data_IF_137384085230
#
_entry.id   IF_137384085230
#
_cell.length_a   1.000
_cell.length_b   1.000
_cell.length_c   1.000
_cell.angle_alpha   90.00
_cell.angle_beta   90.00
_cell.angle_gamma   90.00
#
_symmetry.space_group_name_H-M   'P 1'
#
loop_
_entity.id
_entity.type
_entity.pdbx_description
1 polymer ?
#
# COMPACT_ATOMS: atom_id res chain seq x y z
N UNK A 1 -31.13 -55.27 -42.59
CA UNK A 1 -31.75 -55.53 -41.23
C UNK A 1 -30.14 -55.97 -40.44
N UNK A 2 -30.07 -54.83 -39.48
CA UNK A 2 -29.04 -55.21 -38.05
C UNK A 2 -28.97 -53.83 -37.96
N UNK A 3 -28.93 -53.84 -36.27
CA UNK A 3 -30.08 -53.27 -35.71
C UNK A 3 -29.36 -51.94 -35.01
N UNK A 4 -29.62 -50.75 -34.83
CA UNK A 4 -29.25 -49.71 -33.91
C UNK A 4 -29.02 -50.15 -32.09
N UNK A 5 -28.06 -50.13 -31.85
CA UNK A 5 -28.06 -50.00 -30.09
C UNK A 5 -27.09 -48.64 -29.86
N UNK A 6 -27.65 -47.31 -29.30
CA UNK A 6 -27.14 -46.17 -28.69
C UNK A 6 -26.53 -46.53 -27.16
N UNK A 7 -25.18 -46.23 -26.92
CA UNK A 7 -25.15 -45.61 -25.78
C UNK A 7 -24.61 -44.66 -25.69
N UNK A 8 -25.27 -43.11 -25.30
CA UNK A 8 -24.93 -41.80 -25.17
C UNK A 8 -23.57 -42.24 -24.03
N UNK A 9 -22.45 -41.53 -24.63
CA UNK A 9 -21.25 -41.22 -23.64
C UNK A 9 -21.76 -39.94 -23.03
N UNK A 10 -21.71 -39.76 -22.16
CA UNK A 10 -21.89 -39.10 -21.17
C UNK A 10 -20.64 -37.43 -21.11
N UNK A 11 -20.84 -36.81 -21.78
CA UNK A 11 -19.96 -35.65 -21.69
C UNK A 11 -20.26 -34.93 -20.27
N UNK A 12 -19.58 -34.98 -19.36
CA UNK A 12 -19.85 -34.11 -17.73
C UNK A 12 -18.83 -32.76 -18.51
N UNK A 13 -19.74 -31.64 -18.34
CA UNK A 13 -19.13 -30.67 -18.52
C UNK A 13 -18.21 -30.37 -17.51
N UNK A 14 -16.93 -29.99 -17.51
CA UNK A 14 -16.38 -29.71 -16.74
C UNK A 14 -16.54 -28.20 -16.83
N UNK A 15 -17.02 -27.75 -15.22
CA UNK A 15 -17.49 -26.54 -15.10
C UNK A 15 -16.33 -26.29 -14.59
N UNK A 16 -15.46 -25.15 -15.52
CA UNK A 16 -14.23 -24.35 -14.95
C UNK A 16 -14.99 -23.52 -14.44
N UNK A 17 -14.75 -23.66 -12.98
CA UNK A 17 -15.10 -22.39 -11.90
C UNK A 17 -13.92 -21.35 -12.25
N UNK A 18 -14.49 -20.25 -12.95
CA UNK A 18 -14.04 -19.10 -13.75
C UNK A 18 -14.52 -18.43 -12.40
N UNK A 19 -13.03 -18.55 -10.98
CA UNK A 19 -13.41 -17.76 -9.84
C UNK A 19 -13.80 -16.19 -10.38
N UNK A 20 -14.65 -15.34 -10.08
CA UNK A 20 -15.09 -14.06 -10.30
C UNK A 20 -13.54 -13.28 -10.38
N UNK A 21 -13.71 -12.69 -10.61
CA UNK A 21 -12.67 -11.77 -10.12
C UNK A 21 -12.88 -11.04 -9.35
N UNK A 22 -12.70 -11.10 -7.84
CA UNK A 22 -13.27 -10.61 -6.66
C UNK A 22 -11.99 -9.36 -7.44
N UNK A 23 -13.27 -8.30 -6.39
CA UNK A 23 -12.71 -6.76 -6.89
C UNK A 23 -11.11 -6.93 -6.93
N UNK A 24 -10.34 -6.44 -7.72
CA UNK A 24 -9.07 -6.30 -7.43
C UNK A 24 -9.03 -5.54 -5.82
N UNK A 25 -8.45 -5.91 -4.70
CA UNK A 25 -8.61 -5.11 -3.58
C UNK A 25 -7.28 -4.35 -3.27
N UNK A 26 -7.64 -2.61 -4.00
CA UNK A 26 -6.70 -2.04 -4.04
C UNK A 26 -6.21 -1.87 -2.94
N UNK A 27 -4.75 -2.68 -2.99
CA UNK A 27 -3.66 -2.63 -2.04
C UNK A 27 -3.53 -1.03 -1.25
N UNK A 28 -3.32 -0.90 0.13
CA UNK A 28 -3.39 0.44 0.45
C UNK A 28 -2.25 0.35 1.68
N UNK A 29 -0.82 1.12 1.22
CA UNK A 29 0.10 0.68 2.11
C UNK A 29 0.22 2.00 3.49
N UNK A 30 0.33 1.55 4.42
CA UNK A 30 0.51 2.46 5.70
C UNK A 30 1.77 2.54 6.43
N UNK A 31 1.81 3.85 7.12
CA UNK A 31 2.83 3.97 7.95
C UNK A 31 3.02 5.03 9.34
N UNK A 32 3.89 4.30 9.94
CA UNK A 32 3.83 5.54 11.33
C UNK A 32 5.14 5.80 11.41
N UNK A 33 5.46 7.54 11.39
CA UNK A 33 6.97 7.82 11.42
C UNK A 33 7.37 8.54 13.04
N UNK A 34 8.55 8.34 13.78
CA UNK A 34 8.75 9.13 14.65
C UNK A 34 9.19 10.19 14.43
N UNK A 35 9.58 11.44 14.78
CA UNK A 35 10.46 12.11 14.52
C UNK A 35 11.42 12.80 15.74
N UNK A 36 12.87 12.26 15.81
CA UNK A 36 13.71 12.83 16.55
C UNK A 36 13.93 14.28 16.50
N UNK A 37 13.36 15.04 15.88
CA UNK A 37 14.36 16.71 15.91
C UNK A 37 15.21 16.93 14.47
N UNK A 38 15.31 15.66 13.44
CA UNK A 38 16.00 15.94 12.22
C UNK A 38 15.35 14.85 10.96
N UNK A 39 14.86 13.67 11.48
CA UNK A 39 14.75 12.52 10.67
C UNK A 39 13.31 12.14 11.26
N UNK A 40 12.23 11.94 10.43
CA UNK A 40 11.61 10.66 10.19
C UNK A 40 11.85 9.70 10.37
N UNK A 41 11.62 8.61 11.35
CA UNK A 41 12.64 7.20 10.77
C UNK A 41 10.46 6.30 10.55
N UNK A 42 10.10 5.72 10.28
CA UNK A 42 9.45 4.53 9.91
C UNK A 42 9.49 3.93 10.93
N UNK A 43 9.11 3.85 12.12
CA UNK A 43 8.78 2.90 12.71
C UNK A 43 7.67 1.81 13.06
N UNK A 44 7.07 1.84 12.44
CA UNK A 44 5.80 0.53 11.96
C UNK A 44 5.44 0.83 10.50
N UNK A 45 5.25 -0.61 9.44
CA UNK A 45 4.92 -0.30 8.61
C UNK A 45 3.97 -1.53 7.66
N UNK A 46 3.21 -1.21 6.93
CA UNK A 46 2.92 -2.50 5.47
C UNK A 46 3.53 -2.59 4.82
N UNK A 47 4.45 -1.50 4.16
CA UNK A 47 5.33 -1.80 3.40
C UNK A 47 6.29 -2.39 3.23
N UNK A 48 6.73 -3.16 2.00
CA UNK A 48 7.71 -4.14 1.78
C UNK A 48 8.68 -3.79 0.69
N UNK A 49 10.01 -3.63 1.12
CA UNK A 49 11.63 -3.07 0.35
C UNK A 49 11.62 -4.38 -0.08
N UNK A 50 12.20 -5.21 -1.46
CA UNK A 50 12.60 -6.78 -1.36
C UNK A 50 12.27 -7.30 -0.81
N UNK A 51 11.20 -7.56 -0.27
CA UNK A 51 10.63 -8.36 0.66
C UNK A 51 10.68 -8.99 1.94
N UNK A 52 11.47 -7.47 2.13
CA UNK A 52 11.51 -7.08 3.41
C UNK A 52 10.54 -5.97 4.19
N UNK A 53 10.41 -5.57 5.53
CA UNK A 53 10.02 -4.41 6.26
C UNK A 53 10.49 -3.54 5.80
N UNK A 54 9.85 -2.49 5.20
CA UNK A 54 10.47 -0.93 5.20
C UNK A 54 10.82 -0.55 6.35
N UNK A 55 10.54 -1.04 7.47
CA UNK A 55 10.79 -0.34 8.78
C UNK A 55 12.34 0.53 9.06
N UNK A 56 12.40 1.45 10.07
CA UNK A 56 13.86 1.97 10.43
C UNK A 56 14.41 2.74 9.30
N UNK A 57 13.82 3.06 8.20
CA UNK A 57 14.17 3.59 6.75
C UNK A 57 13.67 5.29 6.92
N UNK A 58 13.99 5.82 6.53
CA UNK A 58 13.51 7.67 6.79
C UNK A 58 12.80 7.93 5.43
N UNK A 59 12.18 9.06 6.00
CA UNK A 59 11.65 9.87 4.84
C UNK A 59 12.80 10.56 4.16
N UNK A 60 12.59 11.01 2.94
CA UNK A 60 14.08 11.42 2.43
C UNK A 60 13.17 13.42 2.35
N UNK A 61 14.53 14.06 2.55
CA UNK A 61 14.14 15.45 3.11
C UNK A 61 14.00 16.35 2.23
N UNK A 62 14.26 15.90 1.00
CA UNK A 62 13.76 16.67 -0.16
C UNK A 62 12.96 16.40 -0.67
N UNK A 63 11.64 15.60 0.11
CA UNK A 63 10.35 14.97 -0.32
C UNK A 63 9.59 16.32 -0.28
N UNK A 64 8.59 16.67 -1.02
CA UNK A 64 7.49 17.57 -0.53
C UNK A 64 6.60 17.17 0.65
N UNK A 65 6.38 16.15 1.07
CA UNK A 65 5.53 15.53 2.46
C UNK A 65 6.49 15.71 3.08
N UNK A 66 8.32 15.64 3.47
CA UNK A 66 8.69 15.84 4.54
C UNK A 66 8.54 17.47 4.77
N UNK A 67 9.01 18.54 3.75
CA UNK A 67 8.71 19.72 3.57
C UNK A 67 7.88 20.25 4.48
N UNK A 68 6.61 20.18 4.13
CA UNK A 68 5.44 20.23 4.63
C UNK A 68 5.48 19.54 6.01
N UNK A 69 5.75 18.56 6.37
CA UNK A 69 5.22 17.97 7.86
C UNK A 69 6.35 18.23 8.96
N UNK A 70 7.53 18.89 8.32
CA UNK A 70 8.76 19.67 9.14
C UNK A 70 7.79 21.41 9.93
N UNK A 71 6.85 21.35 8.76
CA UNK A 71 6.08 23.01 9.08
C UNK A 71 4.69 22.76 9.99
N UNK A 72 4.33 21.24 10.23
CA UNK A 72 3.06 20.34 10.98
C UNK A 72 2.33 20.63 10.06
N UNK A 73 2.36 20.83 8.75
CA UNK A 73 1.32 21.07 8.14
C UNK A 73 1.10 19.26 6.95
N UNK A 74 -0.25 18.71 6.67
CA UNK A 74 -0.28 17.82 6.06
C UNK A 74 0.44 17.76 4.31
N UNK A 75 0.36 16.73 3.73
CA UNK A 75 0.60 16.72 2.26
C UNK A 75 -0.40 15.68 1.55
N UNK A 76 -0.57 15.72 0.55
CA UNK A 76 -1.79 15.24 -0.08
C UNK A 76 -1.39 15.49 -1.65
N UNK A 77 -0.47 14.12 -2.45
CA UNK A 77 -0.55 14.02 -3.93
C UNK A 77 0.55 13.22 -4.55
N UNK A 78 1.03 13.24 -5.24
CA UNK A 78 1.67 12.14 -6.00
C UNK A 78 3.39 11.69 -5.12
N UNK A 79 4.31 10.82 -4.76
CA UNK A 79 5.05 10.55 -4.07
C UNK A 79 5.95 9.31 -5.05
N UNK A 80 6.85 9.86 -4.43
CA UNK A 80 8.10 8.09 -5.02
C UNK A 80 8.72 7.65 -3.51
N UNK A 81 8.21 6.46 -3.20
CA UNK A 81 8.34 5.18 -2.43
C UNK A 81 9.45 4.36 -2.92
N UNK A 82 10.30 4.28 -2.39
CA UNK A 82 11.48 3.48 -3.14
C UNK A 82 10.93 3.05 -3.95
N UNK A 83 11.55 4.40 -4.84
CA UNK A 83 11.81 4.05 -6.25
C UNK A 83 9.66 3.73 -6.94
N UNK A 84 9.34 3.62 -6.22
CA UNK A 84 7.81 3.13 -6.82
C UNK A 84 6.72 4.65 -6.66
N UNK A 85 5.89 4.59 -7.48
CA UNK A 85 5.08 5.91 -7.71
C UNK A 85 3.24 5.69 -6.69
N UNK A 86 3.46 6.61 -5.80
CA UNK A 86 2.18 6.35 -4.64
C UNK A 86 0.99 7.72 -5.36
N UNK A 87 -0.05 7.83 -4.66
CA UNK A 87 -1.03 8.77 -4.76
C UNK A 87 -0.78 8.74 -2.71
N UNK A 88 -0.27 9.60 -2.36
CA UNK A 88 -0.18 9.74 -1.08
C UNK A 88 -0.82 10.52 -0.07
N UNK A 89 -1.16 10.60 1.35
CA UNK A 89 -1.27 11.42 2.32
C UNK A 89 -0.36 10.92 3.26
N UNK A 90 0.27 12.56 3.80
CA UNK A 90 0.97 12.46 4.90
C UNK A 90 0.54 13.02 5.93
N UNK A 91 0.15 12.97 7.20
CA UNK A 91 -0.15 13.90 8.09
C UNK A 91 0.61 14.30 9.59
N UNK A 92 0.91 15.36 10.11
CA UNK A 92 2.11 15.28 11.26
C UNK A 92 1.44 14.77 12.42
N UNK A 93 1.98 14.19 13.30
CA UNK A 93 1.73 14.08 14.98
C UNK A 93 1.94 14.94 15.75
N UNK A 94 1.34 15.72 16.24
CA UNK A 94 1.79 17.10 17.02
C UNK A 94 1.04 17.01 18.08
N UNK A 95 1.85 16.95 19.57
CA UNK A 95 1.67 16.38 20.79
C UNK A 95 0.95 17.59 21.23
N UNK A 96 0.32 17.52 22.87
CA UNK A 96 -0.46 18.65 23.29
C UNK A 96 0.03 19.87 23.58
N UNK A 97 1.36 20.04 23.76
CA UNK A 97 2.33 21.16 23.63
C UNK A 97 2.79 21.55 22.93
N UNK A 98 2.18 20.70 21.41
CA UNK A 98 2.50 21.30 19.91
C UNK A 98 3.82 20.94 19.09
N UNK A 99 4.85 19.86 20.43
CA UNK A 99 5.59 19.39 19.71
C UNK A 99 5.46 18.56 18.39
N UNK A 100 6.31 18.15 17.29
CA UNK A 100 6.38 17.37 16.40
C UNK A 100 6.86 16.37 16.83
N UNK A 101 6.00 14.91 17.11
CA UNK A 101 6.88 13.61 17.31
C UNK A 101 6.20 12.74 16.49
N UNK A 102 6.65 13.24 15.02
CA UNK A 102 6.07 12.10 14.05
C UNK A 102 5.01 12.42 12.88
N UNK A 103 4.86 11.29 12.20
CA UNK A 103 4.01 11.58 11.14
C UNK A 103 2.93 10.40 10.85
N UNK A 104 2.30 10.22 9.95
CA UNK A 104 1.30 9.45 9.35
C UNK A 104 1.69 9.23 7.86
N UNK A 105 1.73 8.37 7.40
CA UNK A 105 1.44 7.89 5.83
C UNK A 105 0.33 7.03 5.29
N UNK A 106 -0.22 7.23 4.38
CA UNK A 106 -0.92 6.40 4.20
C UNK A 106 -1.02 6.34 2.44
N UNK A 107 -0.93 5.45 1.47
CA UNK A 107 -1.07 5.63 0.08
C UNK A 107 -0.90 4.26 -0.35
N UNK A 108 -1.72 4.45 -2.07
CA UNK A 108 -2.58 3.92 -2.74
C UNK A 108 -0.98 3.62 -3.77
N UNK A 109 -0.54 2.52 -4.02
CA UNK A 109 0.83 2.28 -5.71
C UNK A 109 -0.02 2.67 -6.47
N UNK A 110 0.51 2.99 -7.53
CA UNK A 110 0.60 3.80 -9.06
C UNK A 110 0.93 2.40 -10.13
#
# INVERSE_FOLDING_TARGET
>A
MRRAFMILSLLLPFAVFVGSPALAETKVDASIFSYDGTDFVRTKTTLMEDGKSAANTKLDHDSAAYKALVKKHSYTGAATVFGHGYEASYAPLVSEDGALTGALFVGVPK
#
